data_IF_532405239766
#
_entry.id   IF_532405239766
#
_cell.length_a   1.000
_cell.length_b   1.000
_cell.length_c   1.000
_cell.angle_alpha   90.00
_cell.angle_beta   90.00
_cell.angle_gamma   90.00
#
_symmetry.space_group_name_H-M   'P 1'
#
loop_
_entity.id
_entity.type
_entity.pdbx_description
1 polymer ?
#
# COMPACT_ATOMS: atom_id res chain seq x y z
N UNK A 1 32.64 -11.52 -6.65
CA UNK A 1 33.62 -12.45 -5.97
C UNK A 1 31.59 -12.40 -4.87
N UNK A 2 31.02 -13.69 -4.98
CA UNK A 2 30.22 -13.39 -3.45
C UNK A 2 30.65 -14.03 -2.13
N UNK A 3 30.36 -12.55 -1.33
CA UNK A 3 30.88 -12.58 0.01
C UNK A 3 30.68 -14.36 0.53
N UNK A 4 31.27 -15.02 0.96
CA UNK A 4 30.82 -16.29 1.61
C UNK A 4 30.99 -15.61 3.26
N UNK A 5 29.18 -15.99 3.22
CA UNK A 5 28.48 -15.56 4.60
C UNK A 5 28.23 -16.41 5.49
N UNK A 6 28.89 -16.22 6.63
CA UNK A 6 28.70 -17.31 7.97
C UNK A 6 27.17 -18.29 8.29
N UNK A 7 27.01 -19.08 8.15
CA UNK A 7 25.95 -20.40 8.68
C UNK A 7 25.58 -19.09 9.88
N UNK A 8 26.15 -18.62 10.67
CA UNK A 8 25.51 -17.93 12.05
C UNK A 8 25.09 -16.18 11.64
N UNK A 9 25.45 -15.41 10.81
CA UNK A 9 25.05 -14.52 10.03
C UNK A 9 23.91 -14.35 9.38
N UNK A 10 24.12 -15.61 8.27
CA UNK A 10 22.58 -15.61 7.77
C UNK A 10 21.68 -16.02 8.83
N UNK A 11 21.33 -16.92 9.82
CA UNK A 11 20.50 -17.15 10.90
C UNK A 11 20.26 -16.17 11.47
N UNK A 12 21.17 -15.37 11.99
CA UNK A 12 21.08 -13.76 12.73
C UNK A 12 20.44 -12.83 11.59
N UNK A 13 20.57 -12.50 10.56
CA UNK A 13 19.65 -11.88 9.59
C UNK A 13 18.57 -12.30 9.55
N UNK A 14 17.87 -13.37 9.13
CA UNK A 14 16.81 -14.21 9.19
C UNK A 14 16.11 -14.48 10.01
N UNK A 15 16.70 -14.18 11.19
CA UNK A 15 15.34 -14.09 12.82
C UNK A 15 15.22 -12.32 12.69
N UNK A 16 16.07 -11.43 12.31
CA UNK A 16 15.90 -10.35 12.48
C UNK A 16 14.99 -9.46 11.10
N UNK A 17 14.94 -10.21 9.74
CA UNK A 17 13.99 -9.66 9.01
C UNK A 17 12.65 -10.83 9.41
N UNK A 18 12.52 -11.88 10.00
CA UNK A 18 11.06 -12.34 9.83
C UNK A 18 10.79 -12.02 11.78
N UNK A 19 11.34 -10.99 12.57
CA UNK A 19 11.08 -10.23 13.67
C UNK A 19 10.52 -8.92 12.99
N UNK A 20 11.35 -8.08 12.00
CA UNK A 20 10.86 -7.17 11.68
C UNK A 20 9.16 -7.68 10.92
N UNK A 21 9.40 -8.42 10.00
CA UNK A 21 8.10 -8.79 9.42
C UNK A 21 6.88 -8.86 10.05
N UNK A 22 7.03 -9.50 11.47
CA UNK A 22 5.62 -10.05 11.98
C UNK A 22 5.33 -8.56 12.53
N UNK A 23 6.59 -7.96 13.04
CA UNK A 23 5.98 -6.44 14.15
C UNK A 23 5.00 -5.67 12.51
N UNK A 24 5.69 -5.38 11.46
CA UNK A 24 4.95 -4.58 10.73
C UNK A 24 3.80 -5.65 10.51
N UNK A 25 3.79 -6.42 10.35
CA UNK A 25 2.59 -7.28 9.84
C UNK A 25 1.17 -7.43 10.66
N UNK A 26 1.35 -7.36 12.19
CA UNK A 26 0.64 -7.44 13.25
C UNK A 26 -0.26 -6.48 13.41
N UNK A 27 -0.02 -5.40 12.90
CA UNK A 27 -1.34 -4.27 12.53
C UNK A 27 -2.89 -4.55 11.65
N UNK A 28 -2.11 -5.43 10.53
CA UNK A 28 -2.49 -5.88 9.45
C UNK A 28 -3.71 -7.30 10.24
N UNK A 29 -2.65 -8.02 10.30
CA UNK A 29 -3.24 -9.08 11.14
C UNK A 29 -4.08 -8.83 12.04
N UNK A 30 -4.19 -8.11 13.56
CA UNK A 30 -5.14 -7.62 14.11
C UNK A 30 -6.30 -7.15 13.55
N UNK A 31 -5.88 -6.22 12.26
CA UNK A 31 -7.32 -5.81 11.75
C UNK A 31 -8.05 -6.88 11.12
N UNK A 32 -7.33 -7.51 10.73
CA UNK A 32 -8.11 -9.13 9.66
C UNK A 32 -8.97 -9.91 10.91
N UNK A 33 -8.11 -9.98 12.40
CA UNK A 33 -8.80 -10.87 13.53
C UNK A 33 -9.88 -9.84 13.93
N UNK A 34 -9.98 -8.67 14.06
CA UNK A 34 -11.08 -7.68 14.36
C UNK A 34 -11.99 -7.80 13.35
N UNK A 35 -11.95 -8.07 12.27
CA UNK A 35 -13.32 -8.08 11.05
C UNK A 35 -14.31 -9.46 11.18
N UNK A 36 -13.95 -10.79 12.14
CA UNK A 36 -14.08 -11.52 12.53
C UNK A 36 -14.50 -11.62 13.83
N UNK A 37 -14.36 -10.73 14.53
CA UNK A 37 -15.15 -10.45 15.92
C UNK A 37 -16.93 -9.61 15.68
N UNK A 38 -17.29 -9.89 16.75
CA UNK A 38 -18.76 -9.27 17.06
C UNK A 38 -18.82 -7.63 17.48
N UNK A 39 -19.45 -6.91 17.14
CA UNK A 39 -19.65 -5.75 17.51
C UNK A 39 -18.59 -5.38 19.18
N UNK A 40 -19.30 -6.05 19.57
CA UNK A 40 -19.14 -6.17 21.54
C UNK A 40 -17.78 -6.74 21.95
N UNK A 41 -17.62 -7.54 21.21
CA UNK A 41 -16.15 -8.12 21.29
C UNK A 41 -15.03 -7.40 20.63
N UNK A 42 -15.39 -6.29 19.48
CA UNK A 42 -14.20 -5.15 19.35
C UNK A 42 -14.13 -3.83 19.50
N UNK A 43 -15.01 -3.99 20.64
CA UNK A 43 -14.97 -2.82 21.90
C UNK A 43 -14.68 -3.38 23.13
N UNK A 44 -14.63 -4.39 23.43
CA UNK A 44 -14.09 -4.63 24.75
C UNK A 44 -12.42 -4.95 24.99
N UNK A 45 -11.80 -4.69 24.12
CA UNK A 45 -10.11 -4.34 24.23
C UNK A 45 -9.65 -5.25 23.40
N UNK A 46 -8.15 -5.66 23.50
CA UNK A 46 -7.28 -6.21 22.97
C UNK A 46 -7.61 -7.86 23.17
N UNK A 47 -7.47 -8.67 22.19
CA UNK A 47 -7.90 -9.86 21.91
C UNK A 47 -7.81 -10.22 20.62
N UNK A 48 -6.74 -11.37 20.69
CA UNK A 48 -6.56 -11.85 19.95
C UNK A 48 -6.99 -13.15 19.28
N UNK A 49 -8.23 -13.89 20.00
CA UNK A 49 -8.68 -15.13 19.46
C UNK A 49 -10.30 -14.67 18.77
N UNK A 50 -11.16 -14.46 18.16
CA UNK A 50 -12.17 -13.45 17.62
C UNK A 50 -12.61 -14.88 18.09
N UNK A 51 -14.37 -14.75 17.56
CA UNK A 51 -15.87 -15.91 17.83
C UNK A 51 -15.88 -16.11 16.34
N UNK A 52 -15.12 -15.61 15.26
CA UNK A 52 -15.34 -16.47 14.21
C UNK A 52 -16.67 -16.09 13.01
N UNK A 53 -17.21 -14.73 13.78
CA UNK A 53 -18.25 -14.05 12.44
C UNK A 53 -18.02 -13.80 11.19
N UNK A 54 -18.75 -13.52 10.76
CA UNK A 54 -19.06 -13.66 9.28
C UNK A 54 -20.17 -12.35 8.69
N UNK A 55 -20.68 -11.84 10.49
CA UNK A 55 -22.21 -11.28 10.12
C UNK A 55 -21.22 -9.51 10.00
N UNK A 56 -20.24 -9.17 10.08
CA UNK A 56 -19.95 -7.98 9.82
C UNK A 56 -19.72 -7.85 8.02
N UNK A 57 -19.72 -8.70 7.44
CA UNK A 57 -19.07 -8.94 6.01
C UNK A 57 -20.51 -8.86 5.69
N UNK A 58 -21.83 -9.51 5.99
CA UNK A 58 -23.12 -9.23 5.76
C UNK A 58 -23.82 -7.90 5.72
N UNK A 59 -23.38 -7.38 6.96
CA UNK A 59 -23.84 -6.09 7.29
C UNK A 59 -23.69 -5.31 6.43
N UNK A 60 -21.95 -4.95 6.01
CA UNK A 60 -21.75 -4.00 5.26
C UNK A 60 -22.16 -4.41 4.00
N UNK A 61 -21.97 -5.33 3.01
CA UNK A 61 -22.61 -5.68 1.97
C UNK A 61 -24.18 -5.03 2.18
N UNK A 62 -24.94 -5.18 2.95
CA UNK A 62 -26.66 -5.46 2.76
C UNK A 62 -27.07 -3.93 3.17
N UNK A 63 -26.52 -3.29 4.31
CA UNK A 63 -27.21 -1.99 4.50
C UNK A 63 -26.11 -0.71 3.82
N UNK A 64 -24.93 -1.37 3.11
CA UNK A 64 -23.85 -0.01 2.53
C UNK A 64 -23.58 -0.07 1.15
N UNK A 65 -24.16 -1.11 0.43
CA UNK A 65 -23.70 -1.66 -0.84
C UNK A 65 -22.28 -1.55 -1.23
N UNK A 66 -21.50 -2.11 -0.52
CA UNK A 66 -19.80 -1.98 -0.12
C UNK A 66 -19.26 -2.20 -1.73
N UNK A 67 -19.72 -3.48 -2.44
CA UNK A 67 -19.32 -3.40 -3.78
C UNK A 67 -19.18 -2.78 -4.85
N UNK A 68 -19.89 -1.82 -4.23
CA UNK A 68 -20.24 -0.63 -5.62
C UNK A 68 -19.03 0.34 -5.47
N UNK A 69 -18.39 0.89 -4.28
CA UNK A 69 -17.69 2.14 -3.48
C UNK A 69 -16.20 1.10 -4.21
N UNK A 70 -16.28 -0.33 -3.92
CA UNK A 70 -14.93 -1.15 -3.89
C UNK A 70 -14.95 -1.15 -5.30
N UNK A 71 -15.54 -1.33 -6.36
CA UNK A 71 -15.45 -1.48 -7.40
C UNK A 71 -14.85 -0.10 -8.10
N UNK A 72 -15.40 0.79 -7.98
CA UNK A 72 -15.05 2.57 -8.36
C UNK A 72 -13.83 2.59 -7.76
N UNK A 73 -13.28 2.04 -6.68
CA UNK A 73 -11.57 2.58 -6.32
C UNK A 73 -10.80 1.17 -7.37
N UNK A 74 -11.33 0.14 -7.94
CA UNK A 74 -10.47 -0.84 -8.13
C UNK A 74 -10.06 0.11 -9.71
N UNK A 75 -11.67 0.35 -10.58
CA UNK A 75 -11.33 0.83 -11.49
C UNK A 75 -10.59 2.35 -11.88
N UNK A 76 -10.69 2.95 -10.37
CA UNK A 76 -9.62 4.25 -10.42
C UNK A 76 -8.45 4.09 -10.29
N UNK A 77 -8.09 3.24 -9.54
CA UNK A 77 -6.71 2.78 -9.36
C UNK A 77 -5.93 2.26 -10.71
N UNK A 78 -6.78 1.16 -10.95
CA UNK A 78 -5.82 0.47 -12.29
C UNK A 78 -5.87 1.30 -13.36
N UNK A 79 -7.79 2.13 -14.04
CA UNK A 79 -6.94 2.82 -14.93
C UNK A 79 -6.74 4.10 -14.98
N UNK A 80 -6.45 4.74 -13.70
CA UNK A 80 -5.50 5.79 -13.54
C UNK A 80 -3.78 5.47 -13.61
N UNK A 81 -3.85 4.31 -13.25
CA UNK A 81 -2.00 3.21 -13.11
C UNK A 81 -1.94 3.80 -14.78
N UNK A 82 -2.76 2.68 -15.66
CA UNK A 82 -2.50 2.78 -17.06
C UNK A 82 -2.63 3.78 -17.88
N UNK A 83 -3.42 4.70 -17.44
CA UNK A 83 -2.67 6.27 -18.42
C UNK A 83 -2.17 5.99 -18.25
N UNK A 84 -1.63 6.81 -16.48
CA UNK A 84 -0.35 7.42 -16.34
C UNK A 84 1.09 6.55 -16.62
N UNK A 85 1.32 5.34 -16.85
CA UNK A 85 2.13 4.83 -17.52
C UNK A 85 2.04 4.90 -19.16
N UNK A 86 1.11 5.18 -19.58
CA UNK A 86 0.94 5.51 -21.20
C UNK A 86 1.78 6.43 -21.47
N UNK A 87 1.44 7.49 -20.39
CA UNK A 87 2.17 8.89 -20.78
C UNK A 87 3.44 8.82 -20.37
N UNK A 88 3.77 8.44 -19.07
CA UNK A 88 4.88 8.50 -18.51
C UNK A 88 6.15 7.92 -19.32
N UNK A 89 5.83 6.51 -19.65
CA UNK A 89 6.63 5.65 -20.32
C UNK A 89 7.56 6.78 -21.16
N UNK A 90 7.19 7.53 -22.22
CA UNK A 90 7.22 7.69 -23.76
C UNK A 90 8.28 8.93 -23.23
N UNK A 91 7.35 9.80 -21.86
CA UNK A 91 8.00 10.96 -21.68
C UNK A 91 9.21 10.82 -20.84
N UNK A 92 9.08 9.87 -19.98
CA UNK A 92 10.33 9.12 -19.65
C UNK A 92 11.75 9.04 -20.32
N UNK A 93 11.65 8.16 -21.46
CA UNK A 93 12.14 8.21 -22.69
C UNK A 93 12.73 8.87 -23.13
N UNK A 94 11.70 10.08 -23.73
CA UNK A 94 12.48 11.65 -24.74
C UNK A 94 13.53 11.97 -23.43
N UNK A 95 13.00 12.24 -22.07
CA UNK A 95 14.12 13.07 -21.52
C UNK A 95 15.00 12.21 -20.90
N UNK A 96 15.19 10.80 -20.92
CA UNK A 96 16.51 9.71 -20.93
C UNK A 96 17.54 9.81 -21.96
N UNK A 97 16.48 9.74 -23.29
CA UNK A 97 17.60 9.30 -24.33
C UNK A 97 18.00 10.11 -25.20
N UNK A 98 16.78 11.79 -25.20
CA UNK A 98 16.86 12.56 -25.82
C UNK A 98 17.24 14.04 -25.25
N UNK A 99 17.52 14.27 -24.82
CA UNK A 99 17.67 15.85 -23.47
C UNK A 99 17.81 16.91 -24.21
N UNK A 100 16.72 17.84 -23.85
CA UNK A 100 16.26 18.84 -24.32
C UNK A 100 17.34 20.05 -23.49
N UNK A 101 17.51 21.40 -23.96
CA UNK A 101 17.92 22.37 -23.06
C UNK A 101 16.57 22.79 -21.64
N UNK A 102 15.85 22.07 -22.28
CA UNK A 102 14.44 22.55 -21.51
C UNK A 102 14.13 21.15 -19.81
N UNK A 103 15.03 20.33 -19.91
CA UNK A 103 14.45 18.51 -19.77
C UNK A 103 14.86 18.56 -18.66
N UNK A 104 16.39 19.58 -17.67
CA UNK A 104 15.99 19.59 -16.13
C UNK A 104 14.69 20.73 -15.83
N UNK A 105 14.37 21.68 -16.11
CA UNK A 105 13.43 22.56 -15.94
C UNK A 105 12.43 21.84 -15.47
N UNK A 106 11.45 20.88 -16.61
CA UNK A 106 10.27 19.96 -16.73
C UNK A 106 10.39 19.23 -15.45
N UNK A 107 11.69 18.76 -14.85
CA UNK A 107 11.86 17.75 -14.13
C UNK A 107 12.26 18.25 -12.57
N UNK A 108 12.36 19.40 -12.64
CA UNK A 108 12.35 20.19 -10.89
C UNK A 108 10.85 21.03 -11.14
N UNK A 109 9.82 21.23 -12.12
CA UNK A 109 8.90 21.40 -12.26
C UNK A 109 8.00 20.09 -11.58
N UNK A 110 8.22 19.21 -12.29
CA UNK A 110 7.51 18.06 -11.60
C UNK A 110 8.07 17.38 -10.24
N UNK A 111 9.11 17.76 -10.19
CA UNK A 111 9.65 17.30 -8.69
C UNK A 111 8.79 18.52 -7.38
N UNK A 112 8.67 19.58 -7.80
CA UNK A 112 8.44 20.36 -7.07
C UNK A 112 6.73 20.30 -6.81
N UNK A 113 5.76 19.69 -7.81
CA UNK A 113 4.47 19.62 -7.85
C UNK A 113 4.09 18.21 -6.95
N UNK A 114 4.95 17.14 -6.94
CA UNK A 114 4.96 16.16 -5.84
C UNK A 114 5.55 16.38 -4.20
N UNK A 115 5.98 17.72 -4.19
CA UNK A 115 6.28 17.63 -2.96
C UNK A 115 5.27 18.93 -2.10
N UNK A 116 4.66 19.26 -3.25
CA UNK A 116 3.39 20.27 -2.97
C UNK A 116 2.62 19.76 -1.61
N UNK A 117 2.44 20.06 -0.67
CA UNK A 117 1.57 19.75 0.59
C UNK A 117 -0.11 19.82 -0.17
N UNK A 118 -0.74 18.59 0.27
CA UNK A 118 -1.98 18.20 -0.16
C UNK A 118 -3.34 19.54 0.01
N UNK A 119 -2.77 20.53 0.76
CA UNK A 119 -3.73 21.37 1.32
C UNK A 119 -3.21 22.61 0.88
N UNK A 120 -2.38 22.42 -0.20
CA UNK A 120 -2.13 23.43 -0.97
C UNK A 120 -3.20 23.30 -2.48
N UNK A 121 -3.45 22.20 -2.57
CA UNK A 121 -3.66 21.78 -4.31
C UNK A 121 -5.37 21.34 -3.83
N UNK A 122 -6.16 21.63 -2.77
CA UNK A 122 -7.72 20.96 -2.47
C UNK A 122 -8.06 21.95 -1.93
#
# INVERSE_FOLDING_TARGET
MARKTTTRAKIGFSIAAWAVALLLFFPILYAFLTSLKTEPEAIAGFSLIPSGTLENYVTVQTQRDYFKPFMNSVVLSLGSTIIALIIAIPAAWAMAFSPTKRTKDILMWMLSTKMMPAVAVL
#
